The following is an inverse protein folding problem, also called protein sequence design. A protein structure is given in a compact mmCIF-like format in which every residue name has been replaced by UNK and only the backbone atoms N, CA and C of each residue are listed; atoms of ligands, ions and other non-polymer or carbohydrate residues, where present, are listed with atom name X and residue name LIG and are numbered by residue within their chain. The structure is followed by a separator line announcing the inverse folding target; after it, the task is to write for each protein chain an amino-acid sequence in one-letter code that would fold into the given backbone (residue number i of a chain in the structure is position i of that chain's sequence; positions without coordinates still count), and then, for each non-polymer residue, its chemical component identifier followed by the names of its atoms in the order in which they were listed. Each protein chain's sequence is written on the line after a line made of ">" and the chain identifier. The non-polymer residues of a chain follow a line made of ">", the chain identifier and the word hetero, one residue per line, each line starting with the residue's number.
data_IF_530611225657
#
_entry.id   IF_530611225657
#
_cell.length_a   1.000
_cell.length_b   1.000
_cell.length_c   1.000
_cell.angle_alpha   90.00
_cell.angle_beta   90.00
_cell.angle_gamma   90.00
#
_symmetry.space_group_name_H-M   'P 1'
#
loop_
_entity.id
_entity.type
_entity.pdbx_description
1 polymer ?
#
# COMPACT_ATOMS: atom_id res chain seq x y z
N UNK A 1 -16.17 13.10 -8.26
CA UNK A 1 -13.96 12.62 -8.26
C UNK A 1 -13.92 11.45 -8.30
N UNK A 2 -13.02 10.93 -9.03
CA UNK A 2 -12.68 9.55 -9.19
C UNK A 2 -11.28 9.44 -8.55
N UNK A 3 -11.23 8.18 -7.97
CA UNK A 3 -9.57 7.68 -7.43
C UNK A 3 -9.03 7.12 -8.10
N UNK A 4 -7.77 7.55 -8.55
CA UNK A 4 -6.74 6.46 -8.16
C UNK A 4 -6.60 5.61 -7.44
N UNK A 5 -6.36 4.22 -6.82
CA UNK A 5 -5.75 3.93 -5.64
C UNK A 5 -4.59 2.51 -6.00
N UNK A 6 -3.57 2.64 -6.29
CA UNK A 6 -2.63 1.99 -6.14
C UNK A 6 -1.84 1.36 -4.94
N UNK A 7 -0.90 0.28 -4.79
CA UNK A 7 -0.17 -0.43 -3.84
C UNK A 7 0.39 -1.11 -4.05
N UNK A 8 1.86 -1.03 -3.42
CA UNK A 8 2.31 -2.25 -3.32
C UNK A 8 3.18 -2.19 -4.83
N UNK A 9 4.02 -0.81 -4.51
CA UNK A 9 4.79 -0.32 -6.01
C UNK A 9 6.07 -1.31 -5.96
N UNK A 10 6.67 -1.53 -4.95
CA UNK A 10 8.07 -1.99 -4.89
C UNK A 10 9.25 -1.54 -5.80
N UNK A 11 8.97 -0.32 -5.97
CA UNK A 11 9.99 0.04 -6.85
C UNK A 11 10.11 -0.47 -7.86
N UNK A 12 9.00 -1.00 -8.51
CA UNK A 12 8.71 -1.14 -9.86
C UNK A 12 8.44 -0.29 -11.00
N UNK A 13 9.44 0.70 -11.43
CA UNK A 13 9.29 1.74 -12.41
C UNK A 13 8.17 0.95 -13.75
N UNK A 14 8.99 0.42 -14.02
CA UNK A 14 8.22 0.10 -15.65
C UNK A 14 6.52 -0.43 -15.30
N UNK A 15 6.51 -1.31 -14.18
CA UNK A 15 5.20 -1.34 -13.95
C UNK A 15 4.09 0.13 -13.49
N UNK A 16 5.00 1.09 -12.52
CA UNK A 16 4.35 1.95 -12.56
C UNK A 16 3.54 2.61 -13.43
N UNK A 17 5.07 3.45 -14.34
CA UNK A 17 4.38 3.69 -15.51
C UNK A 17 3.33 3.18 -16.42
N UNK A 18 3.79 2.24 -16.43
CA UNK A 18 2.18 1.09 -17.64
C UNK A 18 1.16 1.31 -16.72
N UNK A 19 0.81 1.39 -15.21
CA UNK A 19 0.00 1.41 -14.72
C UNK A 19 -1.03 3.41 -14.90
N UNK A 20 -0.25 4.19 -14.95
CA UNK A 20 -0.44 5.56 -14.85
C UNK A 20 -0.62 5.63 -16.21
N UNK A 21 0.16 5.18 -17.36
CA UNK A 21 -0.53 5.53 -18.78
C UNK A 21 -1.83 4.98 -19.07
N UNK A 22 -1.90 3.70 -18.56
CA UNK A 22 -3.60 3.10 -18.07
C UNK A 22 -4.69 3.84 -17.56
N UNK A 23 -3.88 4.65 -17.06
CA UNK A 23 -5.43 5.10 -15.61
C UNK A 23 -5.17 6.67 -16.44
N UNK A 24 -4.04 7.31 -17.31
CA UNK A 24 -4.43 8.02 -17.62
C UNK A 24 -5.77 9.22 -18.32
N UNK A 25 -5.83 10.24 -17.42
CA UNK A 25 -7.62 11.40 -17.61
C UNK A 25 -8.49 10.31 -17.19
N UNK A 26 -8.69 9.59 -16.05
CA UNK A 26 -9.80 8.78 -16.09
C UNK A 26 -9.74 9.18 -14.19
N UNK A 27 -8.82 9.78 -13.85
CA UNK A 27 -9.21 10.19 -12.44
C UNK A 27 -8.41 11.28 -11.99
N UNK A 28 -9.04 12.17 -10.86
CA UNK A 28 -9.07 13.59 -9.65
C UNK A 28 -7.36 13.55 -8.89
N UNK A 29 -8.10 11.99 -8.09
CA UNK A 29 -6.87 12.00 -7.05
C UNK A 29 -6.24 10.47 -6.91
N UNK A 30 -5.62 10.55 -6.18
CA UNK A 30 -4.12 9.19 -6.01
C UNK A 30 -4.05 9.23 -4.88
N UNK A 31 -4.53 7.83 -4.53
CA UNK A 31 -4.40 7.12 -3.14
C UNK A 31 -3.30 6.04 -2.85
N UNK A 32 -2.19 6.16 -2.29
CA UNK A 32 -1.11 4.83 -2.55
C UNK A 32 -1.34 4.02 -1.24
N UNK A 33 -1.55 2.91 -1.03
CA UNK A 33 -1.52 2.17 -0.26
C UNK A 33 -0.59 1.44 0.86
N UNK A 34 0.12 2.06 0.36
CA UNK A 34 2.01 2.01 0.88
C UNK A 34 3.01 0.90 0.24
N UNK A 35 3.76 0.73 0.61
CA UNK A 35 4.71 -0.26 0.13
C UNK A 35 5.45 0.22 -1.46
N UNK A 36 5.96 1.73 -0.94
CA UNK A 36 6.60 2.18 -2.72
C UNK A 36 7.95 1.49 -2.56
N UNK A 37 8.57 1.27 -1.98
CA UNK A 37 10.29 0.55 -1.72
C UNK A 37 9.91 -0.81 -1.43
N UNK A 38 11.20 -0.99 -1.61
CA UNK A 38 11.62 -2.25 -1.53
C UNK A 38 11.33 -3.65 -3.06
N UNK A 39 12.18 -4.60 -3.35
CA UNK A 39 12.02 -5.50 -4.33
C UNK A 39 12.90 -5.10 -5.39
N UNK A 40 12.07 -3.83 -6.45
CA UNK A 40 12.45 -3.17 -7.07
C UNK A 40 13.73 -2.60 -7.10
N UNK A 41 14.27 -2.11 -8.52
CA UNK A 41 15.20 -1.19 -8.39
C UNK A 41 15.70 0.25 -8.65
N UNK A 42 14.16 0.77 -8.33
CA UNK A 42 14.17 2.38 -8.87
C UNK A 42 13.55 3.23 -8.21
N UNK A 43 14.13 2.63 -6.49
CA UNK A 43 12.93 3.61 -5.32
C UNK A 43 13.00 5.03 -5.22
N UNK A 44 13.74 5.59 -5.92
CA UNK A 44 13.58 6.88 -5.84
C UNK A 44 13.37 7.52 -6.85
N UNK A 45 12.98 6.93 -8.08
CA UNK A 45 12.17 7.17 -9.20
C UNK A 45 11.03 6.91 -9.43
N UNK A 46 10.67 5.67 -8.46
CA UNK A 46 8.64 5.65 -7.99
C UNK A 46 8.41 6.87 -6.98
N UNK A 47 9.41 6.94 -5.87
CA UNK A 47 8.77 7.94 -4.72
C UNK A 47 8.86 9.39 -5.84
N UNK A 48 9.62 10.19 -6.89
CA UNK A 48 9.37 11.22 -7.17
C UNK A 48 8.29 11.09 -7.92
N UNK A 49 8.25 9.97 -8.83
CA UNK A 49 6.79 9.94 -9.52
C UNK A 49 5.19 10.19 -9.03
N UNK A 50 5.63 9.53 -7.79
CA UNK A 50 3.95 9.19 -7.14
C UNK A 50 3.48 11.10 -6.43
N UNK A 51 4.67 11.87 -5.67
CA UNK A 51 4.63 12.18 -5.43
C UNK A 51 3.89 13.88 -5.71
N UNK A 52 4.13 13.40 -7.47
CA UNK A 52 3.34 14.43 -8.65
C UNK A 52 2.56 14.11 -9.18
N UNK A 53 1.68 13.47 -8.64
CA UNK A 53 0.65 12.79 -8.59
C UNK A 53 -0.49 13.66 -8.24
N UNK A 54 -1.70 13.75 -9.02
CA UNK A 54 -3.02 14.83 -8.46
C UNK A 54 -3.56 14.25 -7.47
N UNK A 55 -3.63 15.36 -5.98
CA UNK A 55 -3.73 15.22 -4.56
C UNK A 55 -3.39 13.84 -4.07
N UNK A 56 -2.18 13.75 -4.25
CA UNK A 56 -1.49 12.48 -3.93
C UNK A 56 -1.68 12.12 -2.30
N UNK A 57 -2.14 11.07 -2.25
CA UNK A 57 -2.38 10.78 -0.45
C UNK A 57 -1.55 9.36 -0.30
N UNK A 58 -0.77 9.01 0.67
CA UNK A 58 0.04 8.09 1.12
C UNK A 58 0.30 7.68 2.40
N UNK A 59 -0.42 6.46 2.56
CA UNK A 59 0.16 6.03 3.66
C UNK A 59 1.53 4.91 3.63
N UNK A 60 2.33 4.08 4.57
CA UNK A 60 3.51 3.68 4.65
C UNK A 60 2.85 2.05 4.39
N UNK A 61 4.07 0.98 3.89
CA UNK A 61 3.86 -0.37 3.95
C UNK A 61 4.54 -0.64 4.95
N UNK A 62 5.19 -1.94 5.12
CA UNK A 62 5.33 -2.46 5.92
C UNK A 62 7.30 -2.48 5.23
N UNK A 63 7.54 -2.54 4.51
CA UNK A 63 8.67 -2.43 3.27
C UNK A 63 9.14 -0.41 3.57
N UNK A 64 8.65 0.37 3.56
CA UNK A 64 8.79 1.26 3.65
C UNK A 64 8.77 1.84 5.18
N UNK A 65 8.35 1.33 6.46
CA UNK A 65 8.40 1.43 7.69
C UNK A 65 9.58 0.83 8.07
N UNK A 66 9.87 -0.57 7.46
CA UNK A 66 10.95 -0.83 7.87
C UNK A 66 12.68 -0.01 7.55
N UNK A 67 12.28 0.29 6.92
CA UNK A 67 13.27 1.27 6.11
C UNK A 67 13.47 2.44 6.86
N UNK A 68 12.86 3.14 7.14
CA UNK A 68 12.92 4.68 7.65
C UNK A 68 12.92 4.12 9.10
N UNK A 69 12.39 3.24 10.01
CA UNK A 69 12.28 2.58 11.47
C UNK A 69 13.77 2.13 11.94
N UNK A 70 14.71 1.95 10.88
CA UNK A 70 16.25 0.90 11.25
C UNK A 70 15.90 -0.22 11.67
N UNK A 71 14.56 -0.95 11.22
CA UNK A 71 14.12 -1.86 11.82
C UNK A 71 15.17 -3.14 11.82
N UNK A 72 15.17 -4.24 12.22
CA UNK A 72 15.72 -5.42 12.26
C UNK A 72 15.26 -5.99 11.00
N UNK A 73 16.08 -6.11 9.54
CA UNK A 73 15.35 -6.90 8.45
C UNK A 73 15.74 -8.31 8.53
N UNK A 74 16.09 -9.38 9.01
CA UNK A 74 16.23 -10.41 9.52
C UNK A 74 14.71 -10.89 10.00
N UNK A 75 13.64 -10.29 10.26
CA UNK A 75 12.51 -10.87 10.39
C UNK A 75 11.64 -11.09 8.83
N UNK A 76 12.27 -10.20 7.75
CA UNK A 76 11.84 -10.62 6.33
C UNK A 76 12.29 -12.11 6.16
N UNK A 77 11.59 -12.26 4.58
CA UNK A 77 12.28 -13.14 3.66
C UNK A 77 13.22 -13.12 2.99
N UNK A 78 14.59 -13.93 2.72
CA UNK A 78 15.37 -13.48 2.07
C UNK A 78 15.98 -12.41 1.48
N UNK A 79 14.83 -12.40 0.17
CA UNK A 79 14.57 -11.73 -0.82
C UNK A 79 14.13 -10.60 -0.56
N UNK A 80 13.04 -9.77 0.38
CA UNK A 80 12.64 -9.18 0.81
C UNK A 80 14.09 -8.48 1.65
N UNK A 81 14.76 -8.82 2.41
CA UNK A 81 16.12 -8.29 3.22
C UNK A 81 16.95 -7.97 2.12
N UNK A 82 17.35 -8.36 1.51
CA UNK A 82 18.24 -8.02 0.51
C UNK A 82 17.90 -6.84 -0.46
N UNK A 83 16.55 -6.99 -0.51
CA UNK A 83 16.16 -5.92 -1.73
C UNK A 83 16.03 -4.71 -0.37
N UNK A 84 15.33 -4.42 0.55
CA UNK A 84 15.76 -3.25 1.55
C UNK A 84 17.01 -3.20 2.09
N UNK A 85 18.00 -4.26 2.79
CA UNK A 85 19.24 -3.61 2.53
C UNK A 85 20.05 -3.11 1.62
N UNK A 86 19.39 -3.61 0.46
CA UNK A 86 19.93 -2.56 -0.87
C UNK A 86 19.25 -0.92 -1.09
N UNK A 87 18.11 -1.01 -0.81
CA UNK A 87 17.31 0.16 -1.07
C UNK A 87 17.58 1.28 0.20
N UNK A 88 18.21 0.86 1.16
CA UNK A 88 18.46 1.44 2.38
C UNK A 88 20.21 2.38 1.99
N UNK A 89 20.61 1.60 1.49
CA UNK A 89 21.92 2.35 1.04
C UNK A 89 21.65 2.96 -0.51
N UNK A 90 20.40 3.17 -1.14
CA UNK A 90 20.46 3.54 -2.44
C UNK A 90 19.30 5.05 -2.64
N UNK A 91 18.89 4.70 -1.39
CA UNK A 91 17.88 6.01 -0.80
C UNK A 91 18.23 7.62 -0.67
N UNK A 92 18.00 8.39 -1.61
CA UNK A 92 17.88 9.49 -1.33
C UNK A 92 17.52 10.46 -0.02
N UNK A 93 18.35 10.89 0.59
CA UNK A 93 18.28 11.79 1.70
C UNK A 93 16.70 12.40 1.65
N UNK A 94 15.86 13.18 0.08
CA UNK A 94 15.08 13.47 0.25
C UNK A 94 14.01 12.67 0.33
N UNK A 95 13.88 11.19 -0.67
CA UNK A 95 13.23 10.22 -0.84
C UNK A 95 12.87 9.68 0.68
N UNK A 96 13.88 9.49 1.36
CA UNK A 96 13.91 9.11 3.53
C UNK A 96 13.38 9.69 3.90
N UNK A 97 13.56 10.37 3.59
CA UNK A 97 12.88 12.12 4.51
C UNK A 97 11.31 12.34 4.27
N UNK A 98 10.87 11.96 2.65
CA UNK A 98 9.52 11.63 2.44
C UNK A 98 9.17 10.55 3.07
N UNK A 99 9.52 9.10 2.98
CA UNK A 99 9.05 8.22 3.50
C UNK A 99 9.15 8.10 4.88
N UNK A 100 9.87 8.85 5.97
CA UNK A 100 9.93 9.19 7.42
C UNK A 100 8.81 9.69 7.61
N UNK A 101 7.76 10.89 7.55
CA UNK A 101 6.78 11.32 6.97
C UNK A 101 5.60 10.75 6.72
N UNK A 102 5.16 9.56 6.26
CA UNK A 102 4.45 8.85 5.51
C UNK A 102 3.35 8.30 6.64
N UNK A 103 2.42 8.40 7.31
CA UNK A 103 1.76 7.57 8.47
C UNK A 103 1.17 6.31 8.07
N UNK A 104 0.92 5.46 9.01
CA UNK A 104 0.80 4.22 8.45
C UNK A 104 -0.75 3.74 8.44
N UNK A 105 -1.49 4.71 8.90
CA UNK A 105 -3.27 4.37 8.47
C UNK A 105 -3.79 5.90 8.62
N UNK A 106 -4.68 5.92 7.64
CA UNK A 106 -5.41 7.24 7.27
C UNK A 106 -6.93 6.86 7.20
N UNK A 107 -7.54 7.97 8.20
CA UNK A 107 -9.36 8.16 7.61
C UNK A 107 -9.30 9.34 6.74
N UNK A 108 -10.30 9.32 5.61
CA UNK A 108 -10.79 9.94 4.89
C UNK A 108 -12.16 9.74 4.59
N UNK A 109 -12.85 10.69 4.63
CA UNK A 109 -14.67 10.83 4.19
C UNK A 109 -15.17 9.16 4.39
N UNK A 110 -15.16 8.80 5.53
CA UNK A 110 -15.34 7.77 5.90
C UNK A 110 -14.93 6.40 5.02
N UNK A 111 -13.85 6.56 4.75
CA UNK A 111 -13.02 5.35 4.27
C UNK A 111 -11.36 5.41 5.29
N UNK A 112 -11.19 4.09 5.53
CA UNK A 112 -10.01 3.61 6.58
C UNK A 112 -8.95 3.29 4.94
N UNK A 113 -7.90 4.01 5.08
CA UNK A 113 -6.18 3.56 4.44
C UNK A 113 -5.59 2.74 5.57
N UNK A 114 -5.21 1.20 4.94
CA UNK A 114 -4.16 0.22 6.01
C UNK A 114 -3.75 -0.43 5.13
N UNK A 115 -1.88 -0.22 4.84
CA UNK A 115 -1.58 -1.48 4.40
C UNK A 115 -1.77 -2.83 4.62
N UNK A 116 -1.44 -3.06 5.70
CA UNK A 116 -2.21 -4.70 5.82
C UNK A 116 -3.67 -4.74 6.48
N UNK A 117 -3.91 -4.31 7.78
CA UNK A 117 -5.42 -4.21 8.17
C UNK A 117 -5.22 -3.34 8.84
N UNK A 118 -6.63 -2.79 9.69
CA UNK A 118 -7.32 -2.07 10.25
C UNK A 118 -6.47 -2.41 12.02
N UNK A 119 -6.56 -3.83 12.06
CA UNK A 119 -6.02 -3.65 13.63
C UNK A 119 -4.48 -4.04 13.25
N UNK A 120 -3.47 -4.67 12.42
CA UNK A 120 -2.50 -4.57 12.22
C UNK A 120 -1.85 -3.93 10.76
N UNK A 121 -1.68 -2.34 10.85
CA UNK A 121 -1.87 -1.90 9.85
C UNK A 121 -0.29 -1.66 8.80
N UNK A 122 0.73 -2.53 9.49
CA UNK A 122 2.11 -2.78 8.37
C UNK A 122 1.99 -4.50 8.17
N UNK A 123 1.51 -4.99 8.77
CA UNK A 123 1.85 -6.60 8.89
C UNK A 123 1.03 -7.54 8.53
N UNK A 124 -0.49 -7.67 9.46
CA UNK A 124 -1.23 -8.50 8.87
C UNK A 124 -1.96 -8.48 7.34
N UNK A 125 -1.72 -10.01 7.10
CA UNK A 125 -2.67 -10.32 5.60
C UNK A 125 -3.82 -10.63 5.98
N UNK A 126 -5.07 -10.22 5.04
CA UNK A 126 -5.97 -10.03 5.10
C UNK A 126 -5.89 -11.20 3.59
N UNK A 127 -6.39 -12.75 4.65
CA UNK A 127 -5.82 -13.87 3.11
C UNK A 127 -7.46 -14.87 3.21
N UNK A 128 -8.07 -14.32 4.00
CA UNK A 128 -10.02 -15.16 4.48
C UNK A 128 -10.68 -14.02 4.99
N UNK A 129 -11.72 -14.88 4.80
CA UNK A 129 -13.25 -14.43 5.78
C UNK A 129 -13.07 -14.30 7.29
N UNK A 130 -12.44 -15.04 7.72
CA UNK A 130 -12.27 -14.82 9.59
C UNK A 130 -11.22 -13.54 9.58
N UNK A 131 -9.97 -13.33 9.55
CA UNK A 131 -9.06 -12.30 9.49
C UNK A 131 -9.85 -10.70 8.67
N UNK A 132 -10.80 -11.14 7.78
CA UNK A 132 -11.34 -9.72 7.55
C UNK A 132 -12.76 -9.66 8.54
N UNK A 133 -13.48 -10.85 8.77
CA UNK A 133 -14.95 -10.53 9.94
C UNK A 133 -13.76 -9.76 11.06
N UNK A 134 -12.93 -10.18 11.80
CA UNK A 134 -11.87 -9.46 12.77
C UNK A 134 -11.85 -7.91 12.28
N UNK A 135 -11.27 -7.99 11.54
CA UNK A 135 -11.18 -6.28 10.82
C UNK A 135 -12.38 -5.37 10.72
N UNK A 136 -13.94 -6.20 10.29
CA UNK A 136 -14.87 -5.17 10.20
C UNK A 136 -15.19 -4.85 11.67
N UNK A 137 -14.87 -5.63 13.01
CA UNK A 137 -15.58 -5.29 13.91
C UNK A 137 -14.57 -4.36 14.49
N UNK A 138 -13.33 -3.74 13.60
CA UNK A 138 -12.44 -2.59 14.45
C UNK A 138 -12.33 -1.42 13.32
N UNK A 139 -13.08 -1.60 12.26
CA UNK A 139 -13.57 -0.28 11.49
C UNK A 139 -14.85 0.28 11.85
N UNK A 140 -14.40 1.64 11.82
CA UNK A 140 -15.36 2.55 12.39
C UNK A 140 -15.88 3.31 10.44
N UNK A 141 -15.32 3.15 9.54
CA UNK A 141 -15.66 3.47 8.42
C UNK A 141 -16.72 2.40 7.90
N UNK A 142 -17.16 3.17 6.29
CA UNK A 142 -18.14 1.84 5.59
C UNK A 142 -17.30 1.35 4.95
N UNK A 143 -15.42 1.76 4.34
CA UNK A 143 -15.17 0.88 3.66
C UNK A 143 -13.46 1.18 4.51
N UNK A 144 -12.53 -0.03 4.00
CA UNK A 144 -11.65 -0.32 4.26
C UNK A 144 -10.70 -0.83 3.05
N UNK A 145 -9.32 0.50 2.34
CA UNK A 145 -8.83 0.11 1.47
C UNK A 145 -7.40 -0.52 1.77
N UNK A 146 -6.98 -1.80 1.41
CA UNK A 146 -5.83 -2.54 1.98
C UNK A 146 -4.83 -2.88 0.84
N UNK A 147 -3.49 -3.01 1.06
CA UNK A 147 -2.31 -3.28 0.45
C UNK A 147 -2.11 -4.63 0.66
N UNK A 148 -0.36 -5.13 0.06
CA UNK A 148 0.26 -6.07 1.33
C UNK A 148 0.22 -7.50 0.84
N UNK A 149 -0.85 -7.65 0.31
CA UNK A 149 -1.86 -9.37 0.33
C UNK A 149 -0.87 -10.18 -1.63
N UNK A 150 -0.99 -8.93 -2.08
CA UNK A 150 -0.82 -8.77 -3.65
C UNK A 150 -1.47 -9.53 -4.53
N UNK A 151 -2.74 -9.73 -3.82
CA UNK A 151 -4.07 -11.10 -4.60
C UNK A 151 -5.46 -9.71 -4.53
N UNK A 152 -5.90 -9.34 -5.53
CA UNK A 152 -7.02 -8.75 -5.22
C UNK A 152 -8.24 -9.61 -4.78
N UNK A 153 -8.77 -8.80 -3.53
CA UNK A 153 -10.42 -9.41 -2.49
C UNK A 153 -10.97 -8.23 -2.79
N UNK A 154 -11.86 -8.79 -2.56
CA UNK A 154 -12.78 -7.68 -1.62
C UNK A 154 -13.93 -8.86 -0.74
N UNK A 155 -13.74 -8.37 0.42
CA UNK A 155 -14.77 -8.36 1.45
C UNK A 155 -15.67 -8.20 1.88
N UNK A 156 -16.58 -8.14 2.23
CA UNK A 156 -17.97 -7.94 2.63
C UNK A 156 -18.90 -8.05 3.69
N UNK A 157 -19.26 -7.58 4.78
CA UNK A 157 -19.83 -8.05 5.83
C UNK A 157 -21.38 -7.49 5.65
N UNK A 158 -22.47 -8.14 6.05
CA UNK A 158 -23.82 -7.88 5.69
C UNK A 158 -24.59 -7.49 7.54
N UNK A 159 -23.54 -7.84 8.53
CA UNK A 159 -24.46 -7.82 9.49
C UNK A 159 -24.25 -9.31 10.52
N UNK A 160 -24.18 -9.78 9.93
CA UNK A 160 -24.47 -11.33 10.26
C UNK A 160 -23.30 -12.18 9.63
N UNK A 161 -22.55 -12.36 8.72
CA UNK A 161 -21.16 -12.85 8.43
C UNK A 161 -20.53 -12.07 7.41
N UNK A 162 -18.98 -12.49 7.41
CA UNK A 162 -18.24 -11.89 6.10
C UNK A 162 -18.28 -12.32 4.81
N UNK A 163 -18.52 -11.91 3.84
CA UNK A 163 -18.82 -13.30 2.33
C UNK A 163 -17.34 -12.92 1.71
N UNK A 164 -16.59 -13.40 0.89
CA UNK A 164 -15.85 -12.75 -0.12
C UNK A 164 -16.57 -12.96 -1.97
N UNK A 165 -15.91 -11.80 -2.27
CA UNK A 165 -16.28 -11.82 -3.48
C UNK A 165 -15.01 -11.37 -4.57
N UNK A 166 -15.50 -12.17 -5.77
CA UNK A 166 -14.48 -12.04 -6.66
C UNK A 166 -14.33 -10.84 -7.55
N UNK A 167 -12.66 -10.36 -7.55
CA UNK A 167 -12.59 -9.01 -8.54
C UNK A 167 -12.71 -9.33 -9.66
N UNK A 168 -13.29 -8.64 -10.39
CA UNK A 168 -14.06 -8.98 -12.18
C UNK A 168 -12.82 -8.11 -12.72
N UNK A 169 -11.44 -8.11 -13.24
CA UNK A 169 -10.63 -8.09 -13.52
C UNK A 169 -11.52 -7.50 -15.03
N UNK A 170 -11.44 -6.52 -15.44
CA UNK A 170 -11.76 -6.21 -17.19
C UNK A 170 -10.06 -5.54 -17.34
N UNK A 171 -10.22 -6.60 -18.15
CA UNK A 171 -8.43 -6.35 -19.39
C UNK A 171 -9.12 -5.55 -20.43
#
# INVERSE_FOLDING_TARGET
>A
MKILVIADIHANLHALEAVLKDAKDTYDVTWCLGDLVGYGPYPNECIQIVRELPDFICISGNHDYAIVANMDLSTFNPIAYQALHWTQNVLTAESNHFLAKIESTMHINSVTLAHGSPNNPLWEYITDTNIADQSFANIRDKLCLVGHTHIPRIFSHDGIQCNESTVNTTT
#
